data_IF_613026643505
#
_entry.id   IF_613026643505
#
_cell.length_a   1.000
_cell.length_b   1.000
_cell.length_c   1.000
_cell.angle_alpha   90.00
_cell.angle_beta   90.00
_cell.angle_gamma   90.00
#
_symmetry.space_group_name_H-M   'P 1'
#
loop_
_entity.id
_entity.type
_entity.pdbx_description
1 polymer ?
#
# COMPACT_ATOMS: atom_id res chain seq x y z
N UNK A 1 -2.76 3.62 23.37
CA UNK A 1 -2.19 4.22 21.74
C UNK A 1 -2.84 5.09 21.65
N UNK A 2 -4.00 4.98 21.29
CA UNK A 2 -4.92 5.59 20.64
C UNK A 2 -4.84 7.12 20.52
N UNK A 3 -4.99 7.40 22.05
CA UNK A 3 -4.79 8.60 22.50
C UNK A 3 -3.37 9.57 22.21
N UNK A 4 -2.31 8.62 21.85
CA UNK A 4 -0.95 9.11 21.37
C UNK A 4 -1.11 9.67 20.01
N UNK A 5 -1.45 8.49 18.92
CA UNK A 5 -1.62 8.89 17.94
C UNK A 5 -3.04 9.96 17.80
N UNK A 6 -4.07 10.31 18.37
CA UNK A 6 -5.00 10.77 18.34
C UNK A 6 -4.57 12.82 18.82
N UNK A 7 -3.35 12.51 19.67
CA UNK A 7 -2.89 14.00 19.77
C UNK A 7 -1.68 14.16 18.51
N UNK A 8 -0.90 13.42 17.92
CA UNK A 8 -0.34 13.19 17.11
C UNK A 8 -1.17 13.63 15.53
N UNK A 9 -1.85 13.21 15.47
CA UNK A 9 -2.76 13.43 14.18
C UNK A 9 -4.18 14.19 14.58
N UNK A 10 -4.56 15.27 14.88
CA UNK A 10 -5.49 15.84 15.35
C UNK A 10 -6.85 15.79 14.28
N UNK A 11 -6.04 15.44 13.18
CA UNK A 11 -7.34 15.47 11.82
C UNK A 11 -7.40 14.12 11.65
N UNK A 12 -7.79 13.22 12.76
CA UNK A 12 -8.19 11.91 13.06
C UNK A 12 -8.85 11.94 14.19
N UNK A 13 -10.01 11.25 14.46
CA UNK A 13 -10.32 11.23 15.46
C UNK A 13 -9.88 10.21 16.32
N UNK A 14 -10.26 10.22 17.74
CA UNK A 14 -10.10 8.84 18.47
C UNK A 14 -11.11 7.75 17.97
N UNK A 15 -11.94 8.03 17.67
CA UNK A 15 -12.59 6.67 17.15
C UNK A 15 -12.16 5.66 16.08
N UNK A 16 -11.69 6.87 14.91
CA UNK A 16 -10.96 6.11 14.05
C UNK A 16 -8.97 5.86 14.12
N UNK A 17 -8.77 6.05 15.38
CA UNK A 17 -7.63 4.95 15.98
C UNK A 17 -7.97 4.04 16.38
N UNK A 18 -9.23 3.75 16.83
CA UNK A 18 -9.92 2.53 17.88
C UNK A 18 -10.63 1.38 16.89
N UNK A 19 -10.84 2.19 15.80
CA UNK A 19 -10.99 1.15 14.49
C UNK A 19 -9.73 1.02 13.73
N UNK A 20 -8.52 1.83 13.87
CA UNK A 20 -7.73 1.32 13.12
C UNK A 20 -7.24 0.34 13.53
N UNK A 21 -6.85 0.51 14.81
CA UNK A 21 -5.92 -0.67 15.95
C UNK A 21 -7.26 -2.29 15.93
N UNK A 22 -8.56 -1.87 15.85
CA UNK A 22 -9.67 -3.22 15.67
C UNK A 22 -9.25 -3.72 14.41
N UNK A 23 -8.98 -3.15 13.05
CA UNK A 23 -8.47 -3.19 11.88
C UNK A 23 -7.14 -4.59 11.83
N UNK A 24 -6.12 -3.77 12.76
CA UNK A 24 -4.84 -5.22 12.95
C UNK A 24 -5.09 -5.73 13.81
N UNK A 25 -6.18 -6.16 14.72
CA UNK A 25 -6.26 -7.32 15.68
C UNK A 25 -7.03 -8.35 14.90
N UNK A 26 -7.96 -7.61 14.08
CA UNK A 26 -8.57 -9.20 13.12
C UNK A 26 -7.40 -9.49 12.11
N UNK A 27 -6.18 -8.91 11.86
CA UNK A 27 -5.36 -9.72 10.91
C UNK A 27 -4.55 -10.72 11.38
N UNK A 28 -3.99 -11.85 10.34
CA UNK A 28 -3.35 -12.71 10.82
C UNK A 28 -2.12 -12.30 11.49
N UNK A 29 -1.47 -12.83 12.72
CA UNK A 29 -0.21 -11.77 13.35
C UNK A 29 0.81 -12.86 12.86
N UNK A 30 1.60 -12.17 12.46
CA UNK A 30 3.17 -12.71 11.93
C UNK A 30 4.19 -12.97 13.42
N UNK A 31 4.47 -14.06 13.34
CA UNK A 31 5.25 -14.60 14.60
C UNK A 31 6.25 -14.08 14.85
N UNK A 32 6.42 -13.64 15.64
CA UNK A 32 7.99 -13.15 16.38
C UNK A 32 7.70 -11.36 15.94
N UNK A 33 6.93 -10.98 16.03
CA UNK A 33 6.90 -9.26 15.48
C UNK A 33 5.23 -9.04 16.18
N UNK A 34 5.48 -7.65 15.97
CA UNK A 34 4.43 -7.00 17.05
C UNK A 34 3.21 -6.71 16.33
N UNK A 35 2.02 -6.94 17.11
CA UNK A 35 0.83 -7.08 16.52
C UNK A 35 0.09 -5.36 15.94
N UNK A 36 0.31 -4.61 16.82
CA UNK A 36 -0.03 -3.11 16.47
C UNK A 36 1.39 -2.35 16.15
N UNK A 37 2.47 -2.37 16.81
CA UNK A 37 3.41 -1.19 17.09
C UNK A 37 4.41 -1.43 18.50
N UNK A 38 5.32 -0.03 18.22
CA UNK A 38 5.83 -0.11 19.42
C UNK A 38 5.72 1.50 19.97
N UNK A 39 6.29 1.48 21.29
CA UNK A 39 5.20 3.05 22.25
C UNK A 39 6.45 3.57 22.76
N UNK A 40 6.90 4.85 23.36
CA UNK A 40 7.52 5.17 23.73
C UNK A 40 6.66 5.78 25.21
N UNK A 41 7.00 4.90 25.94
CA UNK A 41 6.15 5.44 27.51
C UNK A 41 6.88 6.14 28.88
N UNK A 42 6.73 6.55 29.53
CA UNK A 42 6.99 7.74 30.41
C UNK A 42 6.03 7.21 31.97
N UNK A 43 6.05 6.81 32.85
CA UNK A 43 5.83 6.93 34.13
C UNK A 43 4.50 6.56 33.88
N UNK A 44 4.09 5.76 33.10
CA UNK A 44 2.44 5.00 32.94
C UNK A 44 1.57 5.71 31.30
N UNK A 45 2.10 6.79 31.02
CA UNK A 45 2.04 7.54 29.68
C UNK A 45 2.34 6.84 28.60
N UNK A 46 1.89 6.76 27.88
CA UNK A 46 2.48 6.80 26.42
C UNK A 46 2.47 7.94 26.06
N UNK A 47 3.81 8.15 25.47
CA UNK A 47 4.51 9.75 24.78
C UNK A 47 4.73 9.48 23.46
N UNK A 48 4.58 8.54 22.53
CA UNK A 48 5.07 8.49 21.52
C UNK A 48 4.76 7.23 21.07
N UNK A 49 4.01 6.82 20.01
CA UNK A 49 3.50 5.82 19.15
C UNK A 49 3.76 5.46 17.72
N UNK A 50 4.65 4.10 17.28
CA UNK A 50 4.74 4.43 15.79
C UNK A 50 3.74 2.82 15.45
N UNK A 51 2.62 2.74 14.79
CA UNK A 51 2.29 1.51 14.17
C UNK A 51 3.06 0.50 13.02
N UNK A 52 2.74 -0.72 13.42
CA UNK A 52 4.28 -1.34 12.41
C UNK A 52 2.89 -2.72 11.96
N UNK A 53 3.12 -2.20 10.12
CA UNK A 53 1.56 -3.24 9.87
C UNK A 53 2.97 -4.28 9.29
N UNK A 54 2.95 -5.65 9.68
CA UNK A 54 3.48 -6.69 9.50
C UNK A 54 2.76 -7.71 8.48
N UNK A 55 3.47 -8.08 7.41
CA UNK A 55 2.62 -8.78 6.05
C UNK A 55 3.36 -9.98 6.11
N UNK A 56 3.23 -10.77 5.93
CA UNK A 56 3.50 -11.98 5.29
C UNK A 56 3.58 -12.46 4.08
N UNK A 57 4.83 -12.59 2.54
CA UNK A 57 4.39 -12.55 1.44
C UNK A 57 5.22 -13.72 0.96
N UNK A 58 4.21 -14.43 0.49
CA UNK A 58 5.08 -15.83 0.49
C UNK A 58 5.41 -16.04 -1.31
N UNK A 59 6.45 -16.62 -1.53
CA UNK A 59 7.33 -17.08 -2.47
C UNK A 59 7.88 -18.44 -2.52
N UNK A 60 8.29 -18.84 -3.57
CA UNK A 60 8.91 -19.80 -4.11
C UNK A 60 10.30 -19.78 -3.18
N UNK A 61 10.81 -18.83 -3.34
CA UNK A 61 12.18 -18.58 -3.05
C UNK A 61 12.57 -18.29 -1.15
N UNK A 62 11.35 -18.49 -0.75
CA UNK A 62 11.05 -18.38 0.60
C UNK A 62 10.19 -17.30 1.23
N UNK A 63 9.50 -17.13 2.46
CA UNK A 63 8.31 -15.95 2.81
C UNK A 63 9.17 -14.60 2.67
N UNK A 64 8.76 -13.73 2.33
CA UNK A 64 8.83 -12.07 2.79
C UNK A 64 8.26 -11.56 3.93
N UNK A 65 9.09 -10.90 4.62
CA UNK A 65 8.12 -10.00 5.67
C UNK A 65 8.15 -8.52 5.73
N UNK A 66 7.03 -8.16 5.17
CA UNK A 66 7.23 -6.59 4.66
C UNK A 66 6.67 -6.04 6.14
N UNK A 67 6.69 -5.11 6.46
CA UNK A 67 6.40 -3.71 7.64
C UNK A 67 6.43 -2.63 7.27
N UNK A 68 5.02 -2.22 6.88
CA UNK A 68 4.42 -0.63 6.58
C UNK A 68 4.72 -0.17 7.93
N UNK A 69 5.95 0.65 8.12
CA UNK A 69 5.74 1.93 9.22
C UNK A 69 4.67 3.27 9.29
N UNK A 70 3.52 3.05 9.71
CA UNK A 70 2.27 3.65 10.29
C UNK A 70 2.57 4.48 10.86
N UNK A 71 1.85 5.72 11.07
CA UNK A 71 1.02 6.58 12.16
C UNK A 71 1.89 7.03 12.94
N UNK A 72 3.26 7.46 12.88
CA UNK A 72 4.55 7.59 13.47
C UNK A 72 3.97 9.31 14.31
N UNK A 73 3.94 9.43 15.98
CA UNK A 73 4.01 10.22 16.37
C UNK A 73 4.60 10.28 17.64
N UNK A 74 5.13 11.04 18.14
CA UNK A 74 5.96 11.41 19.72
C UNK A 74 5.75 12.96 19.75
N UNK A 75 4.78 13.14 21.21
CA UNK A 75 4.99 14.60 22.06
C UNK A 75 6.64 15.05 21.76
N UNK A 76 5.54 16.56 21.91
CA UNK A 76 6.87 17.72 21.74
C UNK A 76 7.56 17.49 22.25
N UNK A 77 7.77 17.24 23.61
CA UNK A 77 8.99 17.12 24.91
C UNK A 77 9.96 15.77 24.43
N UNK A 78 9.30 14.86 24.25
CA UNK A 78 9.75 13.53 23.61
C UNK A 78 10.58 13.04 22.47
N UNK A 79 10.41 14.13 21.57
CA UNK A 79 11.03 14.37 19.97
C UNK A 79 12.50 13.87 19.60
N UNK A 80 13.11 14.21 20.61
CA UNK A 80 14.54 13.82 20.87
C UNK A 80 14.44 12.13 20.83
N UNK A 81 13.88 11.40 21.26
CA UNK A 81 13.62 9.93 21.17
C UNK A 81 13.42 9.45 20.49
N UNK A 82 12.52 10.04 19.38
CA UNK A 82 11.83 9.79 18.30
C UNK A 82 12.77 8.82 17.10
N UNK A 83 13.92 9.38 16.62
CA UNK A 83 15.49 8.54 16.47
C UNK A 83 15.51 7.28 16.97
N UNK A 84 15.49 7.49 17.66
CA UNK A 84 15.89 6.46 19.07
C UNK A 84 15.21 4.91 18.80
N UNK A 85 13.50 5.50 18.53
CA UNK A 85 12.49 4.68 18.74
C UNK A 85 12.28 3.99 17.26
N UNK A 86 12.61 4.97 16.27
CA UNK A 86 12.81 3.91 14.87
C UNK A 86 13.67 3.62 14.34
N UNK A 87 15.02 3.73 15.09
CA UNK A 87 16.09 3.06 14.78
C UNK A 87 15.38 1.51 15.68
N UNK A 88 15.00 1.35 16.66
CA UNK A 88 14.58 0.14 17.30
C UNK A 88 13.69 -0.67 16.60
N UNK A 89 12.69 0.05 15.85
CA UNK A 89 11.88 -0.60 15.06
C UNK A 89 12.41 -1.41 13.56
N UNK A 90 13.41 -0.72 13.02
CA UNK A 90 14.29 -1.08 11.89
C UNK A 90 15.44 -1.54 11.90
N UNK A 91 15.72 -2.57 13.55
CA UNK A 91 16.55 -3.16 13.61
C UNK A 91 16.93 -4.42 13.12
N UNK A 92 15.60 -5.61 12.69
CA UNK A 92 15.47 -6.76 11.85
C UNK A 92 16.08 -6.43 10.48
N UNK A 93 17.15 -7.59 10.24
CA UNK A 93 17.58 -6.98 8.64
C UNK A 93 17.08 -7.88 7.85
N UNK A 94 16.32 -8.84 8.24
CA UNK A 94 15.45 -10.02 7.25
C UNK A 94 14.19 -9.56 6.98
N UNK A 95 13.84 -8.17 7.42
CA UNK A 95 12.68 -7.20 7.18
C UNK A 95 12.49 -6.26 6.14
N UNK A 96 11.48 -6.25 5.21
CA UNK A 96 11.45 -5.14 4.61
C UNK A 96 10.55 -4.09 4.83
N UNK A 97 10.97 -2.87 5.61
CA UNK A 97 10.11 -1.90 6.08
C UNK A 97 9.75 -0.59 5.04
N UNK A 98 8.99 -0.20 4.41
CA UNK A 98 8.21 0.57 3.97
C UNK A 98 7.35 1.52 4.82
N UNK A 99 7.80 2.99 3.93
CA UNK A 99 7.48 4.03 4.56
C UNK A 99 6.41 5.05 3.25
N UNK A 100 5.03 4.43 2.95
CA UNK A 100 4.34 5.05 2.27
C UNK A 100 4.07 6.47 1.63
N UNK A 101 3.52 7.18 2.92
CA UNK A 101 3.28 8.83 3.01
C UNK A 101 4.19 9.37 4.04
N UNK A 102 5.46 9.15 3.66
CA UNK A 102 6.54 10.21 4.50
C UNK A 102 5.92 11.46 4.82
N UNK A 103 6.27 12.11 5.83
CA UNK A 103 5.91 13.60 6.30
C UNK A 103 7.46 14.45 6.06
N UNK A 104 7.26 15.56 5.85
CA UNK A 104 8.39 16.07 5.24
C UNK A 104 9.93 16.10 6.06
N UNK A 105 9.69 16.09 7.76
CA UNK A 105 10.48 15.69 9.04
C UNK A 105 10.91 14.34 8.75
N UNK A 106 9.81 13.30 7.82
CA UNK A 106 10.37 11.75 8.03
C UNK A 106 11.27 11.50 6.71
N UNK A 107 10.77 12.39 5.78
CA UNK A 107 11.71 12.32 4.25
C UNK A 107 13.66 12.15 4.84
N UNK A 108 13.54 13.36 5.79
CA UNK A 108 15.11 13.38 6.04
C UNK A 108 15.69 12.35 6.76
N UNK A 109 14.80 11.70 7.87
CA UNK A 109 15.26 10.61 8.98
C UNK A 109 14.95 9.17 7.90
N UNK A 110 14.16 9.02 7.18
CA UNK A 110 14.28 7.87 5.99
C UNK A 110 15.37 7.81 5.51
N UNK A 111 15.99 8.79 4.67
CA UNK A 111 17.49 9.01 4.73
C UNK A 111 18.63 8.98 5.22
N UNK A 112 18.65 8.98 6.56
CA UNK A 112 19.53 9.26 7.33
C UNK A 112 19.41 7.24 7.62
N UNK A 113 18.40 7.05 7.97
CA UNK A 113 18.57 5.66 8.14
C UNK A 113 18.41 4.60 6.97
N UNK A 114 19.56 4.95 6.15
CA UNK A 114 19.22 4.15 4.36
C UNK A 114 18.46 3.44 3.90
N UNK A 115 17.11 4.32 4.51
CA UNK A 115 16.00 3.83 3.39
C UNK A 115 16.13 4.59 1.66
N UNK A 116 16.04 3.74 0.82
CA UNK A 116 16.08 4.18 -0.78
C UNK A 116 14.28 3.92 -1.49
N UNK A 117 14.42 4.87 -2.41
CA UNK A 117 12.92 4.28 -3.12
C UNK A 117 12.67 3.81 -3.44
N UNK A 118 11.68 3.42 -3.86
CA UNK A 118 10.74 2.41 -4.59
C UNK A 118 9.43 2.89 -5.16
N UNK A 119 9.22 4.40 -5.07
CA UNK A 119 8.26 5.37 -5.72
C UNK A 119 9.02 6.48 -5.50
N UNK A 120 9.18 6.88 -6.72
CA UNK A 120 9.46 8.13 -7.00
C UNK A 120 8.65 9.64 -7.17
N UNK A 121 7.13 8.99 -7.52
CA UNK A 121 6.32 9.78 -8.39
C UNK A 121 5.04 8.92 -8.34
N UNK A 122 3.77 9.75 -8.93
CA UNK A 122 3.03 8.93 -9.53
C UNK A 122 2.79 8.87 -10.93
N UNK A 123 2.55 8.25 -11.47
CA UNK A 123 1.96 7.74 -13.11
C UNK A 123 -0.20 8.49 -12.91
N UNK A 124 -0.56 9.11 -13.30
CA UNK A 124 -2.36 9.70 -13.13
C UNK A 124 -2.57 9.56 -15.07
N UNK A 125 -3.51 8.26 -15.10
CA UNK A 125 -3.69 7.58 -16.45
C UNK A 125 -5.28 7.45 -16.17
N UNK A 126 -5.52 7.47 -17.87
CA UNK A 126 -7.00 7.47 -17.85
C UNK A 126 -7.13 5.95 -18.93
N UNK A 127 -7.65 4.90 -17.87
CA UNK A 127 -7.41 3.67 -18.38
C UNK A 127 -8.34 3.41 -19.67
N UNK A 128 -9.47 4.11 -19.86
CA UNK A 128 -10.43 4.16 -21.12
C UNK A 128 -10.03 4.29 -22.26
N UNK A 129 -8.81 5.20 -22.32
CA UNK A 129 -8.11 5.86 -23.38
C UNK A 129 -6.83 4.79 -24.02
N UNK A 130 -6.88 3.34 -23.43
CA UNK A 130 -5.86 2.80 -23.96
C UNK A 130 -7.00 1.28 -24.62
N UNK A 131 -5.95 1.07 -25.68
CA UNK A 131 -6.50 0.14 -26.35
C UNK A 131 -6.82 -1.36 -25.61
N UNK A 132 -7.85 -1.87 -26.46
CA UNK A 132 -8.73 -3.06 -25.93
C UNK A 132 -8.69 -3.92 -26.83
N UNK A 133 -8.33 -4.94 -27.00
CA UNK A 133 -8.85 -6.46 -27.50
C UNK A 133 -10.31 -6.88 -27.36
N UNK A 134 -10.75 -7.58 -27.97
CA UNK A 134 -12.21 -7.81 -28.21
C UNK A 134 -12.49 -8.82 -27.30
N UNK A 135 -11.17 -9.98 -26.94
CA UNK A 135 -11.30 -11.27 -26.17
C UNK A 135 -10.90 -10.45 -24.44
N UNK A 136 -10.45 -9.46 -24.40
CA UNK A 136 -10.03 -8.47 -23.10
C UNK A 136 -11.49 -8.67 -22.14
N UNK A 137 -11.23 -9.37 -20.87
CA UNK A 137 -11.93 -9.36 -19.73
C UNK A 137 -11.97 -8.87 -18.41
N UNK A 138 -12.21 -8.26 -17.83
CA UNK A 138 -12.39 -8.31 -16.57
C UNK A 138 -12.93 -8.72 -15.42
N UNK A 139 -12.74 -9.74 -14.33
CA UNK A 139 -13.97 -10.32 -13.43
C UNK A 139 -13.63 -9.38 -12.18
N UNK A 140 -13.81 -9.89 -11.36
CA UNK A 140 -13.93 -9.59 -9.46
C UNK A 140 -13.25 -10.59 -9.46
N UNK A 141 -12.45 -10.71 -8.45
CA UNK A 141 -11.83 -11.87 -7.60
C UNK A 141 -12.56 -12.32 -6.75
N UNK A 142 -12.56 -13.54 -7.14
CA UNK A 142 -13.54 -14.72 -6.36
C UNK A 142 -12.83 -16.13 -5.99
N UNK A 143 -12.95 -16.84 -5.28
CA UNK A 143 -12.09 -18.11 -4.82
C UNK A 143 -12.57 -19.18 -5.72
N UNK A 144 -13.55 -19.12 -6.40
CA UNK A 144 -14.01 -20.40 -7.37
C UNK A 144 -13.76 -19.74 -8.92
N UNK A 145 -13.07 -19.01 -8.81
CA UNK A 145 -13.13 -18.61 -10.18
C UNK A 145 -11.90 -19.66 -10.79
N UNK A 146 -11.86 -19.91 -12.27
CA UNK A 146 -11.07 -20.82 -12.56
C UNK A 146 -9.60 -20.36 -12.67
N UNK A 147 -9.36 -19.12 -13.41
CA UNK A 147 -8.44 -18.13 -13.38
C UNK A 147 -7.68 -17.85 -11.85
N UNK A 148 -8.50 -18.50 -11.10
CA UNK A 148 -7.53 -18.24 -9.46
C UNK A 148 -6.59 -19.45 -9.61
N UNK A 149 -6.78 -20.83 -10.55
CA UNK A 149 -5.43 -21.29 -10.42
C UNK A 149 -4.38 -21.09 -11.14
N UNK A 150 -4.20 -19.93 -12.19
CA UNK A 150 -3.46 -20.11 -12.77
C UNK A 150 -2.17 -18.78 -11.55
N UNK A 151 -2.98 -18.53 -10.78
CA UNK A 151 -1.91 -17.46 -9.70
C UNK A 151 -1.35 -18.24 -8.70
N UNK A 152 -0.35 -17.66 -8.18
CA UNK A 152 0.20 -17.99 -6.94
C UNK A 152 -0.02 -18.28 -5.49
N UNK A 153 0.50 -18.78 -4.66
CA UNK A 153 -0.82 -18.74 -3.53
C UNK A 153 -0.37 -17.29 -2.97
N UNK A 154 0.53 -16.57 -2.89
CA UNK A 154 0.64 -15.15 -2.73
C UNK A 154 -0.44 -14.15 -3.60
N UNK A 155 -0.55 -14.24 -4.85
CA UNK A 155 -1.35 -13.56 -5.53
C UNK A 155 -2.79 -13.46 -4.86
N UNK A 156 -2.98 -14.87 -5.20
CA UNK A 156 -4.67 -15.38 -4.31
C UNK A 156 -4.46 -15.00 -2.71
N UNK A 157 -4.00 -14.75 -2.22
CA UNK A 157 -4.10 -14.39 -0.53
C UNK A 157 -4.18 -12.92 -1.21
N UNK A 158 -3.27 -12.02 -1.88
CA UNK A 158 -3.46 -10.36 -1.91
C UNK A 158 -4.88 -10.56 -2.62
N UNK A 159 -5.30 -11.29 -3.52
CA UNK A 159 -6.54 -10.56 -4.62
C UNK A 159 -7.36 -10.98 -3.36
N UNK A 160 -7.85 -11.69 -2.61
CA UNK A 160 -8.99 -12.10 -1.93
C UNK A 160 -9.08 -11.49 -0.62
N UNK A 161 -7.61 -11.47 0.05
CA UNK A 161 -7.80 -11.10 1.51
C UNK A 161 -7.96 -8.56 1.16
N UNK A 162 -7.47 -8.72 0.09
CA UNK A 162 -7.73 -7.14 -0.24
C UNK A 162 -9.09 -6.83 -0.91
N UNK A 163 -9.92 -7.95 -1.59
CA UNK A 163 -11.28 -7.77 -1.38
C UNK A 163 -11.54 -7.43 -0.09
N UNK A 164 -11.44 -8.61 0.83
CA UNK A 164 -12.25 -8.54 2.44
C UNK A 164 -11.78 -6.88 2.67
N UNK A 165 -11.03 -6.47 2.68
CA UNK A 165 -10.76 -5.17 3.57
C UNK A 165 -10.98 -4.05 2.24
N UNK A 166 -11.92 -4.26 1.14
CA UNK A 166 -13.29 -3.35 0.38
C UNK A 166 -12.01 -2.60 -0.53
N UNK A 167 -10.94 -2.98 -0.62
CA UNK A 167 -10.22 -3.37 -2.54
C UNK A 167 -11.64 -4.03 -3.41
N UNK A 168 -10.63 -3.05 -4.58
CA UNK A 168 -11.45 -4.04 -6.13
C UNK A 168 -10.45 -4.35 -6.73
N UNK A 169 -10.67 -5.53 -6.18
CA UNK A 169 -9.15 -7.11 -6.43
C UNK A 169 -9.95 -7.47 -7.64
N UNK A 170 -9.30 -7.68 -9.15
CA UNK A 170 -9.39 -7.96 -10.13
C UNK A 170 -9.07 -9.13 -10.63
N UNK A 171 -9.34 -9.94 -11.77
CA UNK A 171 -9.01 -10.92 -12.32
C UNK A 171 -8.54 -10.14 -14.14
N UNK A 172 -7.78 -9.55 -14.60
CA UNK A 172 -7.73 -8.71 -15.97
C UNK A 172 -7.41 -10.46 -16.86
N UNK A 173 -8.05 -10.84 -17.93
CA UNK A 173 -7.95 -11.98 -18.64
C UNK A 173 -7.23 -11.09 -20.05
N UNK A 174 -6.24 -10.92 -20.68
CA UNK A 174 -5.68 -10.27 -21.76
C UNK A 174 -4.77 -11.08 -22.00
N UNK A 175 -5.08 -11.66 -23.76
CA UNK A 175 -4.39 -11.98 -24.54
C UNK A 175 -4.21 -13.58 -23.78
N UNK A 176 -5.25 -14.68 -23.11
CA UNK A 176 -5.17 -15.64 -22.45
C UNK A 176 -4.53 -16.12 -21.24
N UNK A 177 -3.95 -14.89 -20.91
CA UNK A 177 -3.46 -14.61 -19.74
C UNK A 177 -3.97 -14.00 -18.39
N UNK A 178 -3.98 -14.40 -17.26
CA UNK A 178 -5.06 -14.11 -16.16
C UNK A 178 -3.97 -13.13 -15.41
N UNK A 179 -4.20 -12.07 -15.33
CA UNK A 179 -3.11 -11.07 -14.78
C UNK A 179 -4.19 -10.34 -13.30
N UNK A 180 -3.09 -10.47 -11.93
CA UNK A 180 -4.11 -10.15 -10.70
C UNK A 180 -3.91 -8.42 -11.05
N UNK A 181 -5.11 -7.92 -10.32
CA UNK A 181 -4.89 -6.26 -9.90
C UNK A 181 -5.66 -6.34 -8.84
N UNK A 182 -5.14 -5.73 -8.35
CA UNK A 182 -5.90 -4.87 -6.99
C UNK A 182 -6.29 -3.07 -6.86
N UNK A 183 -7.04 -2.68 -7.21
CA UNK A 183 -7.32 -1.16 -6.83
C UNK A 183 -8.22 -0.92 -5.83
N UNK A 184 -7.74 0.36 -5.11
CA UNK A 184 -8.58 1.13 -4.02
C UNK A 184 -9.11 2.29 -4.19
N UNK A 185 -10.47 2.27 -4.51
CA UNK A 185 -11.31 4.09 -4.93
C UNK A 185 -10.48 4.67 -3.59
N UNK A 186 -10.06 6.05 -3.78
CA UNK A 186 -10.40 7.11 -3.26
C UNK A 186 -10.65 8.33 -3.49
N UNK A 187 -10.41 9.30 -2.98
CA UNK A 187 -10.57 10.60 -3.88
C UNK A 187 -9.63 11.51 -3.41
N UNK A 188 -8.41 12.62 -4.39
CA UNK A 188 -7.56 13.29 -4.16
C UNK A 188 -8.38 14.84 -4.67
N UNK A 189 -7.69 15.77 -4.82
CA UNK A 189 -7.46 17.13 -4.00
C UNK A 189 -9.05 17.78 -3.76
N UNK A 190 -8.34 17.36 -2.13
CA UNK A 190 -9.64 17.54 -0.73
C UNK A 190 -10.65 16.93 -0.95
N UNK A 191 -10.98 15.76 -2.04
CA UNK A 191 -12.32 14.70 -1.87
C UNK A 191 -12.66 15.32 -2.86
N UNK A 192 -12.56 16.11 -4.03
CA UNK A 192 -13.49 16.42 -5.07
C UNK A 192 -13.04 15.32 -6.30
N UNK A 193 -12.07 14.38 -6.45
CA UNK A 193 -12.02 13.79 -7.59
C UNK A 193 -11.43 12.75 -7.24
N UNK A 194 -12.80 11.28 -8.07
CA UNK A 194 -12.53 10.33 -7.48
C UNK A 194 -11.56 9.58 -8.36
N UNK A 195 -10.91 8.78 -7.91
CA UNK A 195 -9.73 7.93 -8.78
C UNK A 195 -9.55 6.48 -7.92
N UNK A 196 -8.91 5.48 -8.61
CA UNK A 196 -8.44 4.43 -8.33
C UNK A 196 -6.94 4.21 -7.87
N UNK A 197 -6.63 4.39 -6.75
CA UNK A 197 -5.30 4.06 -6.34
C UNK A 197 -4.76 2.52 -7.40
N UNK A 198 -3.92 1.99 -7.73
CA UNK A 198 -3.50 0.32 -8.00
C UNK A 198 -2.72 0.38 -6.83
N UNK A 199 -3.23 -0.76 -6.03
CA UNK A 199 -2.31 -1.53 -4.87
C UNK A 199 -1.69 -2.61 -5.36
N UNK A 200 -1.78 -3.03 -6.12
CA UNK A 200 -1.35 -4.41 -6.61
C UNK A 200 -1.16 -4.97 -8.35
N UNK A 201 -0.47 -4.86 -8.70
CA UNK A 201 -0.10 -5.43 -10.30
C UNK A 201 1.23 -5.83 -10.27
N UNK A 202 1.38 -7.22 -10.85
CA UNK A 202 2.42 -7.96 -10.86
C UNK A 202 3.31 -6.91 -11.98
N UNK A 203 3.23 -6.41 -12.74
CA UNK A 203 4.14 -5.24 -13.23
C UNK A 203 3.39 -4.47 -13.68
N UNK A 204 4.78 -3.07 -14.10
CA UNK A 204 3.93 -1.98 -14.54
C UNK A 204 3.32 -2.42 -15.90
N UNK A 205 4.15 -3.09 -17.05
CA UNK A 205 3.94 -4.02 -18.13
C UNK A 205 2.63 -4.88 -18.24
N UNK A 206 2.21 -5.40 -17.19
CA UNK A 206 0.68 -6.41 -16.98
C UNK A 206 -0.15 -5.25 -17.23
N UNK A 207 0.19 -4.22 -16.09
CA UNK A 207 -0.77 -3.18 -15.77
C UNK A 207 -1.11 -2.42 -17.18
N UNK A 208 -0.21 -2.42 -17.56
CA UNK A 208 -0.16 -1.34 -19.40
C UNK A 208 -1.22 -2.67 -20.49
N UNK A 209 -1.03 -3.78 -20.14
CA UNK A 209 -1.47 -4.74 -21.14
C UNK A 209 -3.00 -4.73 -20.97
N UNK A 210 -3.35 -4.65 -19.61
CA UNK A 210 -4.71 -4.81 -19.28
C UNK A 210 -5.46 -3.54 -19.19
N UNK A 211 -4.64 -2.53 -19.19
CA UNK A 211 -5.43 -0.85 -19.10
C UNK A 211 -6.61 -0.74 -19.75
N UNK A 212 -6.76 -1.39 -20.77
CA UNK A 212 -8.18 -0.83 -22.00
C UNK A 212 -9.13 -1.74 -21.39
N UNK A 213 -8.65 -3.03 -21.16
CA UNK A 213 -10.52 -3.33 -20.41
C UNK A 213 -10.33 -2.92 -19.23
N UNK A 214 -9.15 -2.68 -18.41
CA UNK A 214 -9.72 -1.99 -17.10
C UNK A 214 -10.33 -0.80 -17.12
N UNK A 215 -10.22 -0.41 -18.17
CA UNK A 215 -10.91 1.26 -18.33
C UNK A 215 -12.26 1.30 -19.01
N UNK A 216 -12.77 0.15 -20.07
CA UNK A 216 -14.33 -0.42 -19.83
C UNK A 216 -14.72 -0.67 -18.35
N UNK A 217 -14.16 -1.73 -17.59
CA UNK A 217 -15.07 -1.93 -16.67
C UNK A 217 -15.11 -0.50 -15.25
N UNK A 218 -14.06 0.16 -15.75
CA UNK A 218 -14.02 1.27 -13.98
C UNK A 218 -15.00 2.21 -15.06
N UNK A 219 -15.23 2.50 -16.28
CA UNK A 219 -16.15 2.92 -16.55
C UNK A 219 -17.65 3.22 -15.87
N UNK A 220 -18.38 1.75 -16.15
CA UNK A 220 -19.67 1.00 -15.84
C UNK A 220 -19.54 1.96 -14.05
N UNK A 221 -18.22 2.24 -13.25
CA UNK A 221 -18.52 2.36 -12.15
C UNK A 221 -18.13 3.61 -11.71
N UNK A 222 -18.25 4.63 -13.03
CA UNK A 222 -17.90 6.13 -12.71
C UNK A 222 -16.71 6.16 -12.21
N UNK A 223 -15.65 5.53 -12.31
CA UNK A 223 -14.28 5.85 -12.43
C UNK A 223 -13.15 5.68 -13.83
N UNK A 224 -12.63 7.22 -13.68
CA UNK A 224 -12.36 7.31 -15.00
C UNK A 224 -10.47 7.82 -14.83
N UNK A 225 -10.55 7.89 -13.39
CA UNK A 225 -8.69 8.19 -13.55
C UNK A 225 -8.18 6.77 -12.53
N UNK A 226 -6.82 6.48 -12.75
CA UNK A 226 -6.00 6.10 -11.69
C UNK A 226 -5.09 6.73 -11.43
N UNK A 227 -3.89 6.02 -10.54
CA UNK A 227 -3.31 6.46 -10.23
C UNK A 227 -2.18 4.89 -9.73
N UNK A 228 -0.52 5.02 -10.08
CA UNK A 228 -0.08 4.29 -9.89
C UNK A 228 1.69 4.61 -9.70
N UNK A 229 1.97 3.98 -8.82
CA UNK A 229 3.35 4.65 -8.33
C UNK A 229 4.61 4.18 -9.21
N UNK A 230 5.38 5.26 -9.52
CA UNK A 230 6.16 4.34 -10.49
C UNK A 230 7.43 5.75 -10.37
N UNK A 231 8.83 4.97 -10.61
CA UNK A 231 10.39 5.82 -11.06
C UNK A 231 9.97 6.73 -12.06
N UNK A 232 9.19 6.38 -13.29
CA UNK A 232 9.78 7.28 -14.66
C UNK A 232 8.25 7.15 -15.39
N UNK A 233 7.75 7.46 -16.46
CA UNK A 233 6.74 6.99 -17.08
C UNK A 233 6.57 6.05 -17.49
N UNK A 234 5.48 5.20 -17.37
CA UNK A 234 4.92 3.77 -17.91
C UNK A 234 4.48 3.83 -19.32
N UNK A 235 5.77 3.41 -19.91
CA UNK A 235 5.63 2.96 -21.33
C UNK A 235 3.26 1.95 -21.80
N UNK A 236 3.01 2.58 -22.83
CA UNK A 236 1.82 1.61 -22.91
C UNK A 236 0.40 2.31 -21.80
N UNK A 237 0.81 3.03 -21.21
CA UNK A 237 -0.40 3.79 -20.09
C UNK A 237 -0.60 5.22 -20.48
N UNK A 238 -2.05 5.82 -20.83
CA UNK A 238 -2.19 6.90 -21.52
C UNK A 238 -2.30 7.54 -20.28
N UNK A 239 -1.71 8.64 -20.04
CA UNK A 239 -1.13 8.89 -18.64
C UNK A 239 -0.12 10.09 -18.49
N UNK A 240 0.20 10.82 -17.18
CA UNK A 240 1.66 11.80 -17.09
C UNK A 240 2.06 10.57 -15.83
N UNK A 241 3.40 11.23 -15.88
CA UNK A 241 3.69 10.96 -15.01
C UNK A 241 4.26 12.05 -14.09
N UNK A 242 3.68 12.28 -12.76
CA UNK A 242 4.36 13.40 -11.62
C UNK A 242 5.40 12.95 -10.47
N UNK A 243 6.23 13.89 -11.19
CA UNK A 243 7.69 13.13 -10.45
C UNK A 243 7.64 13.91 -8.67
N UNK A 244 7.79 13.71 -7.89
CA UNK A 244 7.77 13.77 -6.16
C UNK A 244 6.53 14.13 -5.76
N UNK A 245 5.58 13.52 -6.54
CA UNK A 245 4.06 13.46 -5.73
C UNK A 245 4.13 11.04 -5.27
N UNK A 246 3.40 11.33 -4.29
CA UNK A 246 3.48 10.48 -3.10
C UNK A 246 4.75 9.36 -3.06
N UNK A 247 5.97 10.37 -2.82
CA UNK A 247 7.28 9.93 -2.91
C UNK A 247 7.10 8.49 -1.67
N UNK A 248 7.38 7.14 -1.82
CA UNK A 248 7.88 5.79 -1.07
C UNK A 248 9.07 5.25 -0.95
N UNK A 249 9.22 5.14 0.20
CA UNK A 249 10.67 4.54 0.53
C UNK A 249 10.83 3.28 1.00
N UNK A 250 11.49 2.43 1.40
CA UNK A 250 11.69 1.06 1.48
C UNK A 250 13.14 0.85 2.26
N UNK A 251 13.04 0.12 3.65
CA UNK A 251 14.54 -0.90 3.76
C UNK A 251 14.60 -1.78 3.67
N UNK A 252 15.50 -2.64 3.44
CA UNK A 252 15.20 -4.06 3.83
C UNK A 252 16.23 -4.69 2.48
N UNK A 253 15.87 -6.26 2.67
CA UNK A 253 17.28 -6.93 1.54
C UNK A 253 15.79 -7.35 0.32
N UNK A 254 15.45 -6.95 -0.18
CA UNK A 254 14.68 -6.95 -1.27
C UNK A 254 13.37 -5.51 -0.96
N UNK A 255 13.83 -4.60 -2.96
CA UNK A 255 12.81 -3.86 -2.78
C UNK A 255 11.30 -4.16 -3.58
N UNK A 256 10.36 -3.45 -2.76
CA UNK A 256 9.12 -3.69 -3.19
C UNK A 256 9.33 -3.40 -4.77
N UNK A 257 7.93 -3.95 -5.57
CA UNK A 257 8.15 -3.42 -7.36
C UNK A 257 7.32 -1.82 -6.73
N UNK A 258 7.44 -1.03 -7.16
CA UNK A 258 6.62 0.18 -7.80
C UNK A 258 5.10 0.20 -7.72
N UNK A 259 4.43 0.55 -6.86
CA UNK A 259 3.21 0.61 -7.45
C UNK A 259 2.49 -1.22 -6.11
N UNK A 260 2.98 -1.82 -5.37
CA UNK A 260 3.10 -2.81 -4.76
C UNK A 260 2.83 -2.32 -3.33
N UNK A 261 1.40 -1.87 -3.33
CA UNK A 261 0.66 -0.98 -1.65
C UNK A 261 -0.01 -2.46 -0.82
N UNK A 262 0.48 -3.37 -0.98
CA UNK A 262 -0.68 -4.47 -0.16
C UNK A 262 -0.07 -4.31 1.02
N UNK A 263 -1.18 -4.58 1.85
CA UNK A 263 -1.19 -4.64 3.58
C UNK A 263 -0.60 -3.09 4.37
N UNK A 264 -0.10 -2.28 3.05
CA UNK A 264 -0.32 -1.00 3.87
C UNK A 264 -0.99 -0.33 4.64
N UNK A 265 -0.71 0.99 5.41
CA UNK A 265 -1.95 1.75 5.60
C UNK A 265 -2.93 2.31 4.86
N UNK A 266 -2.01 2.36 3.40
CA UNK A 266 -3.37 3.09 2.42
C UNK A 266 -4.44 1.78 2.29
N UNK A 267 -4.39 0.51 2.55
CA UNK A 267 -5.22 -0.69 2.48
C UNK A 267 -6.07 -0.74 3.80
N UNK A 268 -5.44 -0.39 4.68
CA UNK A 268 -5.72 -0.79 5.87
C UNK A 268 -6.96 0.45 6.41
N UNK A 269 -6.13 1.48 6.51
CA UNK A 269 -6.77 3.04 7.33
C UNK A 269 -7.16 3.44 6.07
N UNK A 270 -6.98 3.92 4.84
CA UNK A 270 -7.31 4.16 3.84
C UNK A 270 -6.75 5.54 3.54
N UNK A 271 -7.12 6.68 2.59
CA UNK A 271 -6.39 8.29 2.66
C UNK A 271 -7.12 8.99 3.24
#
# INVERSE_FOLDING_TARGET
MADCLHRGFPERSHGYWIEALTRLSRRPAVADFPRYGFVLEKSGRIVGAVLTLYARHRSVDGDEIRCNLSSWSVDAEFRPYASRMIATVIMRKDVVYTNISPSPGTVKLNKAFGFRLFSGGQVAFFPVLNAMQRADRVLVARAELAEMAEFTDNERYILLEHAALGCLSLICVCDGLALPLVLKPRRILHGLIPCCQVVYCRSHADLARCAGALGRFLLRRGQLLCLVDAMAPVPGLSGRYFPKKGIKYFKGPKSPSPGDLTFTEMVLFGS
#
